data_IF_366800799809
#
_entry.id   IF_366800799809
#
_cell.length_a   1.000
_cell.length_b   1.000
_cell.length_c   1.000
_cell.angle_alpha   90.00
_cell.angle_beta   90.00
_cell.angle_gamma   90.00
#
_symmetry.space_group_name_H-M   'P 1'
#
loop_
_entity.id
_entity.type
_entity.pdbx_description
1 polymer ?
#
# COMPACT_ATOMS: atom_id res chain seq x y z
N UNK A 1 -25.82 -24.90 12.97
CA UNK A 1 -24.40 -23.80 13.31
C UNK A 1 -24.11 -24.05 11.80
N UNK A 2 -24.35 -22.75 11.10
CA UNK A 2 -23.72 -22.68 9.91
C UNK A 2 -22.51 -21.82 9.90
N UNK A 3 -21.43 -23.14 9.68
CA UNK A 3 -19.99 -21.95 9.25
C UNK A 3 -19.90 -21.28 8.28
N UNK A 4 -20.12 -20.00 8.71
CA UNK A 4 -19.98 -18.70 8.32
C UNK A 4 -18.45 -19.13 7.66
N UNK A 5 -18.31 -18.99 5.94
CA UNK A 5 -17.84 -19.42 4.80
C UNK A 5 -16.64 -18.45 4.84
N UNK A 6 -15.11 -18.40 5.54
CA UNK A 6 -14.55 -17.28 5.79
C UNK A 6 -14.80 -16.42 4.55
N UNK A 7 -15.10 -15.29 4.09
CA UNK A 7 -14.61 -14.93 2.70
C UNK A 7 -12.75 -14.61 2.86
N UNK A 8 -12.09 -14.33 1.71
CA UNK A 8 -10.85 -14.39 1.71
C UNK A 8 -10.81 -12.79 0.86
N UNK A 9 -10.13 -11.81 1.45
CA UNK A 9 -10.00 -10.62 0.88
C UNK A 9 -8.82 -10.75 0.16
N UNK A 10 -7.70 -11.56 0.52
CA UNK A 10 -6.22 -11.53 -0.25
C UNK A 10 -5.50 -13.08 -0.45
N UNK A 11 -5.63 -13.37 -1.24
CA UNK A 11 -4.50 -14.78 -1.11
C UNK A 11 -3.56 -14.58 -2.51
N UNK A 12 -2.55 -14.52 -1.47
CA UNK A 12 -1.22 -15.11 -2.10
C UNK A 12 -1.23 -16.12 -2.14
N UNK A 13 -0.41 -16.84 -3.49
CA UNK A 13 -0.60 -18.42 -3.47
C UNK A 13 0.94 -18.71 -4.25
N UNK A 14 1.84 -19.00 -3.67
CA UNK A 14 3.15 -19.00 -4.08
C UNK A 14 3.72 -18.32 -4.97
N UNK A 15 3.50 -17.43 -4.38
CA UNK A 15 4.50 -16.01 -5.05
C UNK A 15 5.94 -15.81 -4.77
N UNK A 16 6.31 -15.72 -6.06
CA UNK A 16 7.82 -15.52 -6.19
C UNK A 16 8.16 -14.59 -6.88
N UNK A 17 8.88 -13.76 -6.65
CA UNK A 17 9.55 -12.77 -7.52
C UNK A 17 11.48 -12.32 -7.63
N UNK A 18 11.79 -12.80 -8.95
CA UNK A 18 12.94 -12.78 -9.07
C UNK A 18 13.34 -11.53 -10.15
N UNK A 19 14.61 -10.51 -9.88
CA UNK A 19 15.25 -9.89 -10.74
C UNK A 19 16.45 -10.68 -11.08
N UNK A 20 16.56 -9.91 -12.14
CA UNK A 20 17.76 -10.15 -13.21
C UNK A 20 18.61 -8.74 -12.85
N UNK A 21 19.46 -8.90 -12.05
CA UNK A 21 20.80 -7.83 -11.85
C UNK A 21 21.88 -8.07 -12.79
N UNK A 22 22.11 -7.34 -13.77
CA UNK A 22 23.09 -7.15 -14.71
C UNK A 22 24.29 -6.61 -14.34
N UNK A 23 25.54 -7.16 -14.67
CA UNK A 23 26.89 -5.91 -13.77
C UNK A 23 27.28 -5.16 -14.93
N UNK A 24 26.57 -5.08 -16.14
CA UNK A 24 26.63 -3.81 -16.99
C UNK A 24 25.06 -3.64 -17.73
N UNK A 25 25.28 -2.06 -18.36
CA UNK A 25 24.12 -2.50 -19.35
C UNK A 25 23.76 -2.56 -20.58
N UNK A 26 25.04 -3.10 -20.79
CA UNK A 26 25.35 -3.67 -22.44
C UNK A 26 24.96 -5.12 -21.89
N UNK A 27 24.73 -5.45 -20.81
CA UNK A 27 24.66 -7.21 -21.02
C UNK A 27 23.27 -7.42 -21.01
N UNK A 28 22.46 -6.60 -20.96
CA UNK A 28 20.73 -6.30 -20.42
C UNK A 28 20.88 -6.31 -22.13
N UNK A 29 21.23 -5.31 -23.01
CA UNK A 29 21.00 -5.30 -24.33
C UNK A 29 21.02 -6.41 -24.93
N UNK A 30 22.70 -7.00 -24.93
CA UNK A 30 22.94 -8.17 -25.79
C UNK A 30 21.76 -9.38 -25.46
N UNK A 31 21.47 -9.69 -24.05
CA UNK A 31 20.16 -10.64 -23.98
C UNK A 31 18.90 -10.59 -24.34
N UNK A 32 18.52 -9.09 -24.48
CA UNK A 32 17.56 -8.39 -25.71
C UNK A 32 17.86 -8.71 -26.93
N UNK A 33 18.64 -8.94 -27.53
CA UNK A 33 18.88 -8.93 -28.69
C UNK A 33 19.27 -10.53 -29.25
N UNK A 34 18.62 -11.73 -28.36
CA UNK A 34 19.55 -13.06 -28.20
C UNK A 34 21.30 -13.30 -28.71
N UNK A 35 21.73 -11.98 -28.75
CA UNK A 35 23.05 -11.99 -29.40
C UNK A 35 24.42 -13.40 -28.28
N UNK A 36 23.99 -13.68 -27.16
CA UNK A 36 24.23 -14.35 -26.53
C UNK A 36 23.55 -15.60 -25.56
N UNK A 37 24.00 -16.73 -25.80
CA UNK A 37 23.51 -17.72 -25.09
C UNK A 37 24.01 -18.44 -23.71
N UNK A 38 24.63 -16.99 -23.12
CA UNK A 38 25.19 -17.04 -21.75
C UNK A 38 24.10 -15.95 -20.69
N UNK A 39 23.86 -16.60 -19.61
CA UNK A 39 23.12 -15.97 -18.65
C UNK A 39 24.60 -14.88 -17.91
N UNK A 40 24.53 -13.91 -18.16
CA UNK A 40 24.96 -12.69 -18.28
C UNK A 40 24.45 -11.86 -17.16
N UNK A 41 23.68 -12.41 -16.71
CA UNK A 41 22.84 -11.88 -14.62
C UNK A 41 22.80 -12.95 -13.82
N UNK A 42 23.17 -12.15 -12.81
CA UNK A 42 22.78 -12.93 -11.49
C UNK A 42 21.16 -12.42 -11.22
N UNK A 43 20.84 -13.69 -10.68
CA UNK A 43 18.86 -13.86 -10.46
C UNK A 43 19.08 -13.39 -8.96
N UNK A 44 18.16 -12.43 -8.46
CA UNK A 44 18.42 -12.42 -6.76
C UNK A 44 16.69 -12.47 -6.97
N UNK A 45 16.36 -13.48 -5.80
CA UNK A 45 15.03 -13.94 -5.03
C UNK A 45 14.49 -12.70 -4.12
N UNK A 46 13.74 -11.65 -4.92
CA UNK A 46 13.25 -11.07 -3.80
C UNK A 46 12.17 -11.51 -3.01
N UNK A 47 11.35 -12.65 -3.34
CA UNK A 47 10.49 -13.25 -2.84
C UNK A 47 10.60 -14.54 -3.61
N UNK A 48 10.31 -16.04 -2.61
CA UNK A 48 10.73 -17.20 -2.94
C UNK A 48 9.25 -17.63 -2.25
N UNK A 49 8.15 -18.52 -2.92
CA UNK A 49 7.24 -19.38 -2.71
C UNK A 49 6.23 -18.84 -1.69
N UNK A 50 6.02 -17.47 -1.39
CA UNK A 50 5.35 -16.60 -0.49
C UNK A 50 3.75 -17.36 -0.52
N UNK A 51 3.53 -17.63 0.60
CA UNK A 51 1.62 -17.79 0.31
C UNK A 51 1.06 -17.99 1.79
N UNK A 52 -0.11 -17.11 1.40
CA UNK A 52 -0.67 -16.71 3.04
C UNK A 52 -1.76 -15.96 1.97
N UNK A 53 -2.89 -15.91 3.48
CA UNK A 53 -4.20 -15.40 2.82
C UNK A 53 -4.59 -14.30 4.04
N UNK A 54 -5.49 -13.34 3.65
CA UNK A 54 -5.86 -12.39 4.20
C UNK A 54 -7.32 -12.19 4.82
N UNK A 55 -8.10 -12.70 5.52
CA UNK A 55 -9.96 -13.00 5.31
C UNK A 55 -10.22 -11.36 5.71
N UNK A 56 -11.59 -11.27 5.27
CA UNK A 56 -12.23 -10.05 5.22
C UNK A 56 -12.28 -9.65 6.86
N UNK A 57 -12.43 -8.22 6.79
CA UNK A 57 -12.12 -7.94 8.25
C UNK A 57 -10.73 -8.08 9.53
N UNK A 58 -9.84 -8.66 8.78
CA UNK A 58 -8.49 -9.26 9.58
C UNK A 58 -7.46 -8.07 9.48
N UNK A 59 -6.85 -8.07 10.06
CA UNK A 59 -6.09 -6.72 10.67
C UNK A 59 -4.83 -7.85 10.72
N UNK A 60 -3.76 -7.79 9.17
CA UNK A 60 -2.59 -9.04 9.37
C UNK A 60 -1.28 -7.31 9.48
N UNK A 61 -0.77 -8.23 10.19
CA UNK A 61 0.71 -7.63 9.73
C UNK A 61 2.43 -8.21 9.26
N UNK A 62 2.60 -7.05 8.25
CA UNK A 62 3.84 -7.59 8.07
C UNK A 62 4.93 -7.35 8.90
N UNK A 63 5.38 -8.24 8.91
CA UNK A 63 6.80 -7.94 9.38
C UNK A 63 8.12 -8.43 9.01
N UNK A 64 9.37 -8.21 8.89
CA UNK A 64 10.74 -8.59 8.72
C UNK A 64 11.38 -7.46 8.43
N UNK A 65 13.31 -7.88 8.63
CA UNK A 65 14.11 -6.58 8.33
C UNK A 65 14.14 -5.95 6.94
N UNK A 66 14.89 -5.32 6.85
CA UNK A 66 15.14 -4.51 5.86
C UNK A 66 16.04 -5.44 4.68
N UNK A 67 15.09 -5.11 3.34
CA UNK A 67 15.10 -6.32 2.20
C UNK A 67 14.69 -7.75 2.26
N UNK A 68 13.67 -8.31 3.45
CA UNK A 68 12.95 -9.18 3.66
C UNK A 68 11.64 -9.53 2.63
N UNK A 69 11.43 -8.54 1.66
CA UNK A 69 10.73 -8.42 0.89
C UNK A 69 9.09 -8.02 0.79
N UNK A 70 9.16 -7.12 2.07
CA UNK A 70 7.91 -6.30 2.46
C UNK A 70 7.51 -5.66 1.46
N UNK A 71 8.38 -4.98 0.72
CA UNK A 71 8.13 -3.69 -0.20
C UNK A 71 7.60 -4.36 -1.63
N UNK A 72 8.01 -5.73 -1.68
CA UNK A 72 8.09 -6.50 -2.88
C UNK A 72 6.52 -6.81 -3.04
N UNK A 73 6.28 -7.59 -1.57
CA UNK A 73 5.00 -8.56 -1.70
C UNK A 73 3.67 -7.13 -1.65
N UNK A 74 4.17 -6.14 -1.19
CA UNK A 74 3.17 -4.87 -1.37
C UNK A 74 2.88 -4.55 -2.53
N UNK A 75 4.02 -4.08 -2.99
CA UNK A 75 3.62 -3.79 -4.77
C UNK A 75 2.85 -4.99 -5.48
N UNK A 76 3.34 -5.97 -5.31
CA UNK A 76 2.31 -7.12 -6.19
C UNK A 76 1.03 -7.16 -5.48
N UNK A 77 0.52 -7.15 -4.35
CA UNK A 77 -0.80 -6.78 -3.75
C UNK A 77 -1.61 -5.87 -4.28
N UNK A 78 -0.66 -4.41 -4.56
CA UNK A 78 -1.47 -3.26 -5.01
C UNK A 78 -1.40 -3.19 -6.62
N UNK A 79 -1.21 -4.24 -6.88
CA UNK A 79 -1.15 -4.20 -8.67
C UNK A 79 0.05 -3.53 -9.46
N UNK A 80 1.04 -2.51 -8.59
CA UNK A 80 2.06 -2.00 -9.00
C UNK A 80 3.33 -2.98 -9.50
N UNK A 81 3.68 -4.52 -9.17
CA UNK A 81 4.57 -5.04 -9.87
C UNK A 81 3.90 -6.73 -9.92
N UNK A 82 3.98 -7.00 -11.20
CA UNK A 82 3.79 -8.68 -11.27
C UNK A 82 4.16 -9.79 -10.79
N UNK A 83 4.16 -10.47 -10.32
CA UNK A 83 5.27 -11.86 -9.92
C UNK A 83 5.12 -12.16 -10.88
N UNK A 84 6.94 -12.73 -10.90
CA UNK A 84 7.82 -13.78 -11.37
C UNK A 84 6.99 -15.44 -12.04
N UNK A 85 6.47 -15.84 -10.62
CA UNK A 85 5.46 -16.98 -9.90
C UNK A 85 4.35 -16.94 -9.39
N UNK A 86 3.31 -17.94 -8.99
CA UNK A 86 2.33 -17.85 -8.20
C UNK A 86 1.29 -17.35 -8.79
N UNK A 87 0.24 -17.09 -8.18
CA UNK A 87 -1.21 -16.20 -8.00
C UNK A 87 -1.40 -15.47 -6.80
N UNK A 88 -1.78 -14.26 -7.39
CA UNK A 88 -2.69 -13.08 -6.10
C UNK A 88 -4.17 -12.99 -6.75
N UNK A 89 -5.10 -12.97 -5.74
CA UNK A 89 -6.59 -13.18 -5.90
C UNK A 89 -6.56 -12.18 -4.80
N UNK A 90 -7.18 -10.71 -5.12
CA UNK A 90 -7.79 -10.11 -4.78
C UNK A 90 -9.62 -9.51 -4.54
N UNK A 91 -9.85 -9.52 -3.68
CA UNK A 91 -11.76 -9.46 -3.31
C UNK A 91 -11.63 -8.33 -2.79
N UNK A 92 -11.71 -7.00 -3.60
CA UNK A 92 -12.20 -5.52 -3.17
C UNK A 92 -11.22 -4.46 -3.73
N UNK A 93 -11.84 -3.62 -3.41
CA UNK A 93 -10.54 -2.12 -3.68
C UNK A 93 -9.87 -2.23 -2.55
N UNK A 94 -8.49 -1.97 -2.91
CA UNK A 94 -7.38 -1.38 -2.49
C UNK A 94 -7.24 0.34 -2.05
N UNK A 95 -6.67 0.38 -0.78
CA UNK A 95 -6.34 1.83 -1.22
C UNK A 95 -5.23 1.53 0.07
N UNK A 96 -3.46 2.16 -1.02
CA UNK A 96 -2.41 1.87 -0.03
C UNK A 96 -2.11 3.21 0.14
N UNK A 97 -1.30 3.09 1.54
CA UNK A 97 -0.47 4.37 1.63
C UNK A 97 1.14 4.45 1.42
N UNK A 98 1.10 3.16 0.59
CA UNK A 98 2.66 2.94 0.84
C UNK A 98 3.47 4.59 -0.16
N UNK A 99 2.82 4.82 -0.96
CA UNK A 99 3.20 5.93 -1.61
C UNK A 99 2.08 7.35 -1.84
N UNK A 100 2.05 8.04 -0.16
CA UNK A 100 1.36 8.93 -0.16
C UNK A 100 1.60 10.47 -1.15
N UNK A 101 0.17 10.65 -1.94
CA UNK A 101 0.56 11.45 -3.05
C UNK A 101 1.19 11.05 -4.45
N UNK A 102 1.02 9.43 -4.25
CA UNK A 102 1.45 9.15 -5.84
C UNK A 102 -0.01 9.34 -6.46
N UNK A 103 0.66 9.97 -7.91
CA UNK A 103 -0.48 10.04 -8.85
C UNK A 103 -1.16 11.87 -8.54
N UNK A 104 -0.32 12.29 -7.45
CA UNK A 104 -1.16 13.82 -7.71
C UNK A 104 0.20 14.23 -8.61
N UNK A 105 -0.74 15.85 -9.09
CA UNK A 105 -0.39 16.44 -10.32
C UNK A 105 -0.35 17.64 -9.07
N UNK A 106 1.67 18.42 -9.05
CA UNK A 106 1.42 19.53 -8.56
C UNK A 106 1.02 20.64 -9.06
N UNK A 107 0.68 20.75 -10.44
CA UNK A 107 0.02 22.00 -11.13
C UNK A 107 -1.11 22.02 -10.37
N UNK A 108 -2.31 21.17 -9.89
CA UNK A 108 -3.51 20.85 -10.18
C UNK A 108 -3.68 21.71 -8.13
N UNK A 109 -4.85 22.15 -7.89
CA UNK A 109 -5.01 22.77 -6.72
C UNK A 109 -5.45 21.15 -5.91
N UNK A 110 -5.36 21.74 -4.62
CA UNK A 110 -5.58 19.97 -4.07
C UNK A 110 -7.08 19.69 -3.96
N UNK A 111 -8.19 20.22 -4.23
CA UNK A 111 -8.90 19.91 -4.81
C UNK A 111 -9.44 19.43 -5.82
N UNK A 112 -8.98 19.60 -6.92
CA UNK A 112 -8.81 18.81 -8.53
C UNK A 112 -7.98 17.53 -7.92
N UNK A 113 -7.00 17.18 -7.01
CA UNK A 113 -5.69 16.26 -6.68
C UNK A 113 -6.64 15.32 -6.00
N UNK A 114 -7.87 15.81 -5.04
CA UNK A 114 -9.05 14.88 -4.63
C UNK A 114 -9.51 13.78 -5.69
N UNK A 115 -9.75 14.42 -6.93
CA UNK A 115 -11.15 14.27 -7.33
C UNK A 115 -10.09 13.03 -8.37
N UNK A 116 -8.98 13.70 -8.81
CA UNK A 116 -7.72 12.76 -9.69
C UNK A 116 -7.80 11.45 -8.76
N UNK A 117 -6.86 11.48 -7.51
CA UNK A 117 -6.81 10.58 -6.88
C UNK A 117 -7.79 9.33 -6.40
N UNK A 118 -9.15 9.85 -6.25
CA UNK A 118 -10.09 9.11 -6.18
C UNK A 118 -10.55 8.58 -7.34
N UNK A 119 -10.15 9.19 -8.58
CA UNK A 119 -10.82 8.48 -9.76
C UNK A 119 -10.06 7.11 -10.33
N UNK A 120 -8.56 7.62 -10.53
CA UNK A 120 -7.71 6.91 -10.48
C UNK A 120 -8.09 5.54 -9.61
N UNK A 121 -8.08 5.58 -8.17
CA UNK A 121 -8.45 4.77 -7.41
C UNK A 121 -9.90 3.71 -7.71
N UNK A 122 -10.74 4.50 -8.77
CA UNK A 122 -11.70 3.71 -8.98
C UNK A 122 -13.36 4.07 -8.68
N UNK A 123 -13.20 5.27 -7.64
CA UNK A 123 -14.24 5.72 -7.07
C UNK A 123 -15.05 6.79 -8.13
N UNK A 124 -16.32 7.19 -8.06
CA UNK A 124 -17.21 8.16 -8.84
C UNK A 124 -17.07 9.36 -8.19
N UNK A 125 -17.50 10.51 -9.11
CA UNK A 125 -17.53 11.52 -8.60
C UNK A 125 -18.47 12.24 -8.11
N UNK A 126 -19.59 11.24 -7.75
CA UNK A 126 -20.83 11.29 -6.13
C UNK A 126 -19.94 10.70 -5.32
N UNK A 127 -19.32 9.75 -5.01
CA UNK A 127 -18.52 8.81 -3.92
C UNK A 127 -17.59 9.79 -3.41
N UNK A 128 -16.80 10.34 -4.48
CA UNK A 128 -15.75 11.34 -4.12
C UNK A 128 -16.23 12.43 -3.37
N UNK A 129 -17.28 13.56 -4.35
CA UNK A 129 -18.18 14.60 -3.53
C UNK A 129 -18.45 14.20 -1.98
N UNK A 130 -19.13 12.96 -1.87
CA UNK A 130 -19.71 12.71 -0.59
C UNK A 130 -18.95 12.74 0.63
N UNK A 131 -17.57 12.38 0.01
CA UNK A 131 -16.61 12.24 1.28
C UNK A 131 -15.69 13.96 1.24
N UNK A 132 -15.65 14.35 0.41
CA UNK A 132 -15.20 16.17 0.30
C UNK A 132 -15.03 16.24 1.44
N UNK A 133 -16.03 16.51 2.04
CA UNK A 133 -15.87 17.69 3.10
C UNK A 133 -14.76 16.63 4.87
N UNK A 134 -15.32 15.43 4.78
CA UNK A 134 -14.46 14.82 5.63
C UNK A 134 -12.93 14.67 5.60
N UNK A 135 -12.53 14.21 4.03
CA UNK A 135 -11.17 15.09 3.51
C UNK A 135 -10.76 16.43 3.94
N UNK A 136 -11.17 17.64 3.94
CA UNK A 136 -10.81 18.72 4.12
C UNK A 136 -10.85 18.87 5.43
N UNK A 137 -11.61 18.36 6.22
CA UNK A 137 -11.66 18.80 7.61
C UNK A 137 -10.76 17.41 8.31
N UNK A 138 -10.51 16.54 7.77
CA UNK A 138 -9.27 15.65 8.34
C UNK A 138 -7.95 16.16 7.61
N UNK A 139 -7.65 16.82 6.55
CA UNK A 139 -6.15 17.48 6.39
C UNK A 139 -5.93 18.82 6.63
N UNK A 140 -7.19 19.58 7.17
CA UNK A 140 -6.83 20.60 8.33
C UNK A 140 -5.90 21.69 7.34
N UNK A 141 -5.88 22.13 6.38
CA UNK A 141 -4.97 23.04 5.34
C UNK A 141 -5.85 24.14 5.22
N UNK A 142 -6.99 24.45 5.68
CA UNK A 142 -8.13 25.88 5.44
C UNK A 142 -7.81 26.49 4.10
N UNK A 143 -7.98 27.14 3.12
CA UNK A 143 -8.02 27.86 1.90
C UNK A 143 -6.94 27.09 1.21
N UNK A 144 -5.64 27.49 1.70
CA UNK A 144 -4.52 26.01 0.67
C UNK A 144 -5.07 25.15 -0.38
N UNK A 145 -6.02 24.80 0.11
CA UNK A 145 -7.08 23.37 -0.61
C UNK A 145 -7.07 24.12 -2.29
N UNK A 146 -7.32 25.24 -2.14
CA UNK A 146 -7.80 25.86 -3.88
C UNK A 146 -6.82 26.39 -4.04
N UNK A 147 -5.13 26.11 -3.80
CA UNK A 147 -4.07 26.49 -4.14
C UNK A 147 -3.47 25.19 -4.93
N UNK A 148 -2.35 25.59 -6.00
CA UNK A 148 -2.29 24.38 -6.66
C UNK A 148 -0.69 23.90 -5.53
N UNK A 149 -1.18 22.46 -5.69
CA UNK A 149 0.07 21.59 -4.44
C UNK A 149 1.18 21.73 -4.90
N UNK A 150 2.23 22.58 -5.62
CA UNK A 150 3.12 22.70 -5.88
C UNK A 150 3.34 23.91 -4.65
N UNK A 151 2.71 25.02 -4.19
CA UNK A 151 3.01 25.25 -3.69
C UNK A 151 2.64 25.37 -1.68
N UNK A 152 2.18 23.78 -1.44
CA UNK A 152 2.40 23.39 -0.28
C UNK A 152 3.76 23.34 0.13
N UNK A 153 3.22 23.58 1.89
CA UNK A 153 4.39 22.50 2.79
C UNK A 153 4.57 20.96 2.33
N UNK A 154 5.93 20.80 2.90
CA UNK A 154 5.57 19.16 2.78
C UNK A 154 4.48 18.63 3.89
N UNK A 155 4.27 18.92 5.41
CA UNK A 155 3.46 18.93 6.24
C UNK A 155 2.00 18.83 5.42
N UNK A 156 1.73 19.73 4.64
CA UNK A 156 0.19 20.26 3.88
C UNK A 156 0.03 19.06 2.78
N UNK A 157 1.22 18.98 2.05
CA UNK A 157 1.09 17.78 1.17
C UNK A 157 0.99 16.49 1.75
N UNK A 158 1.38 15.63 2.80
CA UNK A 158 1.20 14.65 3.59
C UNK A 158 0.09 14.60 3.92
N UNK A 159 -0.76 15.96 4.69
CA UNK A 159 -1.45 16.20 5.38
C UNK A 159 -3.01 15.46 4.38
N UNK A 160 -3.13 16.84 3.42
CA UNK A 160 -3.68 16.09 2.02
C UNK A 160 -3.62 14.58 1.43
N UNK A 161 -2.48 14.43 1.29
CA UNK A 161 -2.52 13.30 0.53
C UNK A 161 -3.06 12.02 1.74
N UNK A 162 -2.66 11.70 2.88
CA UNK A 162 -3.45 10.63 4.13
C UNK A 162 -4.99 10.78 3.62
N UNK A 163 -5.30 12.51 4.04
CA UNK A 163 -6.68 12.49 4.19
C UNK A 163 -7.23 11.95 3.19
N UNK A 164 -6.78 11.93 1.69
CA UNK A 164 -7.08 11.59 0.63
C UNK A 164 -7.73 10.20 0.71
N UNK A 165 -6.47 9.43 1.10
CA UNK A 165 -6.08 7.87 0.97
C UNK A 165 -6.98 7.66 2.16
N UNK A 166 -7.36 7.94 3.46
CA UNK A 166 -8.11 7.19 4.62
C UNK A 166 -9.74 7.53 4.56
N UNK A 167 -10.23 8.58 3.59
CA UNK A 167 -11.40 8.97 3.80
C UNK A 167 -12.29 8.39 2.57
N UNK A 168 -11.87 8.14 1.71
CA UNK A 168 -12.37 7.35 0.19
C UNK A 168 -13.03 5.76 0.94
N UNK A 169 -13.18 5.23 1.61
CA UNK A 169 -13.53 4.35 2.24
C UNK A 169 -13.00 2.86 1.73
N UNK A 170 -11.99 2.42 1.60
CA UNK A 170 -11.81 1.07 1.12
C UNK A 170 -12.13 0.00 1.72
N UNK A 171 -12.20 -1.22 1.22
CA UNK A 171 -12.31 -2.28 1.73
C UNK A 171 -11.42 -2.73 2.13
N UNK A 172 -10.39 -2.54 1.76
CA UNK A 172 -8.80 -2.96 1.77
C UNK A 172 -8.17 -1.99 2.22
N UNK A 173 -7.13 -1.75 3.17
CA UNK A 173 -6.64 -0.69 3.89
C UNK A 173 -5.20 -1.49 3.72
N UNK A 174 -4.25 -1.10 2.94
CA UNK A 174 -2.57 -1.39 3.30
C UNK A 174 -1.81 0.03 3.86
N UNK A 175 -1.43 -0.21 5.17
CA UNK A 175 -0.85 0.86 5.94
C UNK A 175 0.63 0.39 5.83
N UNK A 176 1.80 1.32 5.45
CA UNK A 176 3.46 1.16 5.52
C UNK A 176 3.89 1.75 6.26
N UNK A 177 4.16 1.93 7.68
CA UNK A 177 5.22 2.59 8.82
C UNK A 177 4.45 4.47 8.32
N UNK A 178 3.48 4.77 7.56
CA UNK A 178 2.69 5.86 7.11
C UNK A 178 1.89 6.29 8.02
N UNK A 179 1.51 5.74 9.42
CA UNK A 179 0.62 6.33 10.30
C UNK A 179 1.66 7.46 11.07
N UNK A 180 3.22 7.37 10.52
CA UNK A 180 4.31 8.59 11.67
C UNK A 180 4.07 9.62 10.85
N UNK A 181 3.67 10.02 9.80
CA UNK A 181 3.25 10.97 8.94
C UNK A 181 3.39 12.41 9.55
N UNK A 182 3.55 13.89 9.42
CA UNK A 182 2.89 14.93 10.02
C UNK A 182 3.28 15.08 11.49
N UNK A 183 2.96 16.17 12.13
CA UNK A 183 3.28 16.58 13.53
C UNK A 183 2.52 15.13 14.36
N UNK A 184 2.78 15.75 15.58
CA UNK A 184 2.22 14.78 16.57
C UNK A 184 0.55 14.83 16.61
N UNK A 185 -0.06 16.05 16.47
CA UNK A 185 -1.61 15.94 16.60
C UNK A 185 -2.20 15.05 15.36
N UNK A 186 -1.62 15.42 14.22
CA UNK A 186 -1.84 14.81 12.31
C UNK A 186 -1.76 12.92 12.91
N UNK A 187 -0.28 12.89 13.56
CA UNK A 187 -0.33 11.42 13.94
C UNK A 187 -1.36 10.94 14.79
N UNK A 188 -1.79 11.73 16.02
CA UNK A 188 -2.79 11.07 17.04
C UNK A 188 -4.34 10.65 15.97
N UNK A 189 -4.62 11.68 15.27
CA UNK A 189 -6.04 11.42 13.97
C UNK A 189 -5.65 10.46 13.28
N UNK A 190 -4.62 10.20 12.65
CA UNK A 190 -4.53 9.00 12.25
C UNK A 190 -4.43 7.66 12.47
N UNK A 191 -3.93 7.54 13.79
CA UNK A 191 -4.22 6.63 14.35
C UNK A 191 -5.50 6.09 14.99
N UNK A 192 -6.07 6.86 15.64
CA UNK A 192 -7.81 7.34 15.79
C UNK A 192 -8.41 6.62 14.66
N UNK A 193 -7.92 6.77 13.66
CA UNK A 193 -9.04 6.55 12.38
C UNK A 193 -8.75 5.02 11.99
N UNK A 194 -7.40 4.90 12.24
CA UNK A 194 -7.28 3.32 12.01
C UNK A 194 -7.81 2.41 12.91
N UNK A 195 -7.70 3.06 14.08
CA UNK A 195 -8.76 2.32 15.16
C UNK A 195 -10.05 2.40 15.28
N UNK A 196 -10.88 3.58 14.57
CA UNK A 196 -12.11 3.16 13.21
C UNK A 196 -12.24 2.29 12.44
N UNK A 197 -11.19 1.93 11.96
CA UNK A 197 -11.62 1.41 10.71
C UNK A 197 -11.48 0.07 11.08
N UNK A 198 -10.82 -0.60 11.83
CA UNK A 198 -10.45 -1.64 12.69
C UNK A 198 -11.91 -2.11 13.54
N UNK A 199 -12.49 -0.97 13.79
CA UNK A 199 -13.72 -0.99 14.44
C UNK A 199 -14.70 -1.46 14.07
N UNK A 200 -14.92 -0.76 12.33
CA UNK A 200 -15.72 -1.07 10.84
C UNK A 200 -15.48 -2.79 10.08
N UNK A 201 -14.53 -3.33 11.05
CA UNK A 201 -14.50 -4.66 10.33
C UNK A 201 -13.95 -4.44 9.02
N UNK A 202 -12.79 -3.35 8.76
CA UNK A 202 -11.90 -3.39 7.36
C UNK A 202 -11.27 -4.09 7.39
N UNK A 203 -10.63 -5.04 6.10
CA UNK A 203 -9.54 -5.85 5.91
C UNK A 203 -8.34 -4.72 5.87
N UNK A 204 -7.31 -5.26 6.54
CA UNK A 204 -6.37 -3.98 6.95
C UNK A 204 -4.78 -4.93 6.25
N UNK A 205 -3.49 -4.55 5.81
CA UNK A 205 -2.08 -5.09 5.76
C UNK A 205 -1.94 -3.78 6.34
N UNK A 206 -0.90 -4.12 7.80
CA UNK A 206 -0.36 -3.09 8.59
C UNK A 206 1.09 -4.20 8.33
N UNK A 207 2.05 -2.82 7.95
CA UNK A 207 3.75 -2.95 7.75
C UNK A 207 4.40 -2.29 8.58
N UNK A 208 5.24 -2.94 9.62
CA UNK A 208 5.59 -1.77 10.36
C UNK A 208 6.83 -2.51 10.98
N UNK A 209 7.99 -1.66 11.38
CA UNK A 209 8.84 -2.20 12.30
C UNK A 209 8.92 -2.14 13.44
N UNK A 210 7.83 -1.50 13.83
CA UNK A 210 7.80 -1.46 15.40
C UNK A 210 6.57 -2.65 15.88
N UNK A 211 7.16 -3.39 16.45
CA UNK A 211 6.41 -4.71 17.19
C UNK A 211 5.61 -4.52 18.47
N UNK A 212 5.56 -3.27 19.05
CA UNK A 212 4.70 -2.65 19.91
C UNK A 212 3.06 -2.19 19.31
N UNK A 213 3.15 -1.50 17.98
CA UNK A 213 2.35 -1.09 16.90
C UNK A 213 1.61 -2.32 16.49
N UNK A 214 1.99 -3.39 16.16
CA UNK A 214 1.77 -4.68 15.20
C UNK A 214 1.46 -5.57 16.74
N UNK A 215 1.53 -5.90 17.53
CA UNK A 215 1.07 -6.85 18.98
C UNK A 215 -0.17 -6.09 19.17
N UNK A 216 -0.65 -4.34 19.24
CA UNK A 216 -1.66 -3.43 19.38
C UNK A 216 -2.46 -3.58 18.79
N UNK A 217 -2.43 -4.11 17.17
CA UNK A 217 -3.44 -3.69 16.26
C UNK A 217 -3.44 -4.76 15.27
N UNK A 218 -2.79 -5.37 15.04
CA UNK A 218 -2.81 -6.64 14.39
C UNK A 218 -2.98 -7.82 15.29
N UNK A 219 -4.12 -8.56 14.46
CA UNK A 219 -5.00 -10.26 15.13
C UNK A 219 -3.38 -11.13 14.60
N UNK A 220 -2.72 -11.21 13.54
CA UNK A 220 -2.12 -12.13 13.32
C UNK A 220 -0.98 -10.96 12.66
N UNK A 221 0.11 -12.38 12.17
CA UNK A 221 1.49 -11.27 11.71
C UNK A 221 2.26 -12.85 10.79
N UNK A 222 2.44 -11.72 9.32
CA UNK A 222 3.10 -12.44 8.54
C UNK A 222 4.39 -12.22 8.75
N UNK A 223 5.61 -13.14 8.68
CA UNK A 223 6.98 -12.99 9.12
C UNK A 223 7.74 -13.31 8.09
N UNK A 224 7.97 -11.89 7.51
CA UNK A 224 9.13 -12.63 6.33
C UNK A 224 10.58 -12.25 6.48
N UNK A 225 11.39 -13.43 6.07
CA UNK A 225 13.09 -13.06 5.77
C UNK A 225 13.64 -13.59 4.84
N UNK A 226 14.30 -12.81 4.46
CA UNK A 226 14.63 -12.92 2.88
C UNK A 226 14.28 -13.33 1.74
N UNK A 227 13.13 -13.17 1.41
CA UNK A 227 11.97 -13.52 0.57
C UNK A 227 11.07 -14.19 1.01
N UNK A 228 11.49 -14.97 2.27
CA UNK A 228 10.65 -16.19 2.40
C UNK A 228 9.98 -16.03 3.72
N UNK A 229 8.24 -16.85 3.66
CA UNK A 229 7.65 -16.70 5.07
C UNK A 229 8.38 -17.46 5.65
N UNK A 230 8.47 -17.30 6.74
CA UNK A 230 9.44 -18.17 8.31
C UNK A 230 7.37 -18.54 9.19
N UNK A 231 6.76 -17.45 9.44
CA UNK A 231 5.19 -17.64 10.07
C UNK A 231 4.16 -17.42 9.88
#
# INVERSE_FOLDING_TARGET
>A
MEQKQEEIAIAVDHISKVYKLYDKPMDRMVEALGLTKKKKYREHFALSDVSFQVKKGECVGIIGTNGSGKSTILKIITGVLNPTGGTLTVNGRIQALLELGAGFNMEYTGIENIYLNGTMNGFTEQEIESRMQDILDFADIGDYVKQPVKTYSSGMFVRLAFSVAINIDPEILIVDEALSVGDVFFQAKCYHKFEEFKKMGKTIIFVSHDLSSVSKYCDRVVLLNQGVKLG
#
